data_IF_118005854121
#
_entry.id   IF_118005854121
#
_cell.length_a   1.000
_cell.length_b   1.000
_cell.length_c   1.000
_cell.angle_alpha   90.00
_cell.angle_beta   90.00
_cell.angle_gamma   90.00
#
_symmetry.space_group_name_H-M   'P 1'
#
loop_
_entity.id
_entity.type
_entity.pdbx_description
1 polymer ?
#
# COMPACT_ATOMS: atom_id res chain seq x y z
N UNK A 1 3.77 10.51 8.47
CA UNK A 1 3.06 11.22 8.63
C UNK A 1 3.09 12.94 8.25
N UNK A 2 4.54 13.17 8.64
CA UNK A 2 4.81 14.65 8.23
C UNK A 2 4.80 14.89 6.68
N UNK A 3 5.53 14.11 6.09
CA UNK A 3 5.67 14.01 4.38
C UNK A 3 4.52 13.85 3.57
N UNK A 4 3.36 13.13 4.18
CA UNK A 4 2.18 13.90 3.41
C UNK A 4 1.36 14.81 3.67
N UNK A 5 1.89 15.75 4.55
CA UNK A 5 1.35 16.93 5.33
C UNK A 5 1.82 17.51 4.81
N UNK A 6 3.44 17.71 4.55
CA UNK A 6 4.01 18.15 3.85
C UNK A 6 3.95 18.21 2.16
N UNK A 7 3.67 17.10 1.64
CA UNK A 7 3.17 16.79 -0.04
C UNK A 7 1.99 17.84 -0.21
N UNK A 8 0.68 17.46 0.32
CA UNK A 8 -0.27 18.25 0.66
C UNK A 8 -0.59 19.67 0.29
N UNK A 9 0.36 20.27 1.66
CA UNK A 9 0.59 21.85 0.95
C UNK A 9 1.71 22.17 -0.15
N UNK A 10 2.13 20.82 -0.48
CA UNK A 10 2.76 21.69 -1.62
C UNK A 10 2.30 21.57 -3.34
N UNK A 11 1.08 20.72 -2.77
CA UNK A 11 0.40 20.07 -4.08
C UNK A 11 -0.75 21.48 -3.87
N UNK A 12 -1.45 21.64 -3.03
CA UNK A 12 -2.09 23.27 -2.80
C UNK A 12 -1.18 23.96 -4.48
N UNK A 13 0.03 24.43 -3.36
CA UNK A 13 0.45 25.53 -4.28
C UNK A 13 0.48 25.58 -5.50
N UNK A 14 1.19 23.78 -6.11
CA UNK A 14 0.72 23.69 -7.61
C UNK A 14 -0.60 23.48 -8.26
N UNK A 15 -1.43 23.38 -7.20
CA UNK A 15 -3.20 23.48 -7.74
C UNK A 15 -3.16 25.34 -8.12
N UNK A 16 -2.52 26.12 -7.47
CA UNK A 16 -3.06 27.58 -7.59
C UNK A 16 -1.85 27.97 -8.89
N UNK A 17 -1.10 27.02 -8.51
CA UNK A 17 -0.07 28.28 -9.85
C UNK A 17 -0.29 27.51 -11.06
N UNK A 18 -1.14 26.46 -11.10
CA UNK A 18 -1.60 25.87 -12.43
C UNK A 18 -2.69 26.32 -13.19
N UNK A 19 -3.44 27.28 -11.98
CA UNK A 19 -4.37 28.17 -12.44
C UNK A 19 -5.83 27.47 -12.90
N UNK A 20 -5.68 28.28 -14.41
CA UNK A 20 -6.84 27.45 -15.47
C UNK A 20 -6.80 26.66 -16.07
N UNK A 21 -5.41 25.93 -16.31
CA UNK A 21 -4.77 24.77 -16.47
C UNK A 21 -5.19 23.68 -16.01
N UNK A 22 -5.60 23.88 -14.43
CA UNK A 22 -6.21 22.71 -13.72
C UNK A 22 -7.70 22.87 -13.80
N UNK A 23 -7.73 21.39 -14.38
CA UNK A 23 -8.72 20.22 -14.64
C UNK A 23 -9.12 19.41 -13.76
N UNK A 24 -9.87 19.43 -12.54
CA UNK A 24 -9.88 18.41 -11.53
C UNK A 24 -10.61 17.27 -12.47
N UNK A 25 -10.60 15.70 -11.79
CA UNK A 25 -11.69 14.77 -11.51
C UNK A 25 -13.43 15.32 -11.57
N UNK A 26 -14.25 14.97 -12.21
CA UNK A 26 -15.26 14.98 -11.33
C UNK A 26 -16.42 13.76 -11.33
N UNK A 27 -17.20 13.60 -10.03
CA UNK A 27 -18.01 12.87 -9.57
C UNK A 27 -19.21 12.42 -10.78
N UNK A 28 -19.91 11.25 -10.74
CA UNK A 28 -21.09 11.69 -11.48
C UNK A 28 -22.03 12.90 -11.19
N UNK A 29 -22.15 13.70 -10.55
CA UNK A 29 -23.04 14.66 -9.87
C UNK A 29 -22.44 16.27 -10.54
N UNK A 30 -21.20 15.96 -11.24
CA UNK A 30 -20.55 17.03 -11.20
C UNK A 30 -19.66 17.90 -10.44
N UNK A 31 -19.56 17.02 -9.55
CA UNK A 31 -18.55 17.91 -8.32
C UNK A 31 -17.14 17.99 -8.49
N UNK A 32 -16.50 18.69 -8.16
CA UNK A 32 -14.46 18.76 -8.56
C UNK A 32 -14.22 17.66 -6.96
N UNK A 33 -13.23 16.39 -7.54
CA UNK A 33 -12.87 15.79 -6.78
C UNK A 33 -11.34 16.18 -6.37
N UNK A 34 -10.97 16.46 -5.68
CA UNK A 34 -10.25 16.82 -4.80
C UNK A 34 -9.07 15.74 -4.57
N UNK A 35 -8.34 15.14 -5.81
CA UNK A 35 -7.01 14.39 -5.71
C UNK A 35 -5.63 14.76 -5.28
N UNK A 36 -5.15 13.82 -4.36
CA UNK A 36 -4.00 13.86 -3.59
C UNK A 36 -2.75 14.67 -4.57
N UNK A 37 -3.01 12.73 -5.87
CA UNK A 37 -1.87 12.16 -6.36
C UNK A 37 -2.50 12.71 -8.39
N UNK A 38 -1.84 13.55 -8.72
CA UNK A 38 -2.81 14.22 -9.60
C UNK A 38 -0.92 14.26 -10.97
N UNK A 39 -1.22 14.27 -12.19
CA UNK A 39 -0.35 15.28 -12.86
C UNK A 39 -0.17 16.60 -12.28
N UNK A 40 0.50 17.56 -13.55
CA UNK A 40 0.53 18.85 -12.76
C UNK A 40 -0.57 19.53 -12.96
N UNK A 41 -1.11 18.99 -14.12
CA UNK A 41 -2.59 19.46 -14.61
C UNK A 41 -3.56 19.16 -13.47
N UNK A 42 -3.62 18.27 -12.77
CA UNK A 42 -4.82 18.56 -11.95
C UNK A 42 -5.49 16.77 -12.60
N UNK A 43 -5.13 15.89 -13.66
CA UNK A 43 -5.56 14.68 -13.88
C UNK A 43 -5.38 13.88 -13.41
N UNK A 44 -5.92 12.52 -12.88
CA UNK A 44 -4.99 11.78 -12.08
C UNK A 44 -3.96 10.78 -13.23
N UNK A 45 -2.89 10.45 -12.03
CA UNK A 45 -1.86 9.45 -12.44
C UNK A 45 -2.39 7.92 -13.23
N UNK A 46 -2.13 7.44 -14.46
CA UNK A 46 -2.32 6.18 -14.68
C UNK A 46 -2.00 5.37 -13.65
N UNK A 47 -2.71 4.06 -13.46
CA UNK A 47 -2.59 3.19 -12.25
C UNK A 47 -1.61 2.27 -12.41
N UNK A 48 -0.69 2.53 -13.81
CA UNK A 48 0.06 2.22 -13.86
C UNK A 48 2.05 3.13 -14.18
N UNK A 49 1.51 4.16 -13.67
CA UNK A 49 2.81 5.15 -13.24
C UNK A 49 3.34 5.06 -12.11
N UNK A 50 2.69 4.29 -10.97
CA UNK A 50 3.41 4.04 -10.48
C UNK A 50 4.79 2.60 -10.52
N UNK A 51 4.02 1.79 -10.53
CA UNK A 51 4.71 0.56 -11.50
C UNK A 51 6.02 0.97 -12.17
N UNK A 52 5.26 1.84 -13.10
CA UNK A 52 6.86 2.21 -13.92
C UNK A 52 7.93 3.09 -13.22
N UNK A 53 7.70 4.02 -12.55
CA UNK A 53 8.25 4.44 -11.72
C UNK A 53 9.19 3.71 -10.29
N UNK A 54 8.89 2.91 -9.78
CA UNK A 54 9.02 1.74 -8.78
C UNK A 54 10.27 1.00 -10.02
N UNK A 55 9.84 0.58 -10.60
CA UNK A 55 11.05 -0.36 -11.92
C UNK A 55 12.57 0.97 -12.10
N UNK A 56 12.03 1.94 -12.28
CA UNK A 56 13.35 2.93 -12.47
C UNK A 56 13.94 3.26 -11.32
N UNK A 57 13.35 2.73 -10.13
CA UNK A 57 14.05 3.49 -8.55
C UNK A 57 14.92 1.77 -8.38
N UNK A 58 14.06 0.53 -8.83
CA UNK A 58 14.54 -0.20 -8.41
C UNK A 58 16.05 -0.75 -9.34
N UNK A 59 15.92 -0.20 -10.42
CA UNK A 59 17.05 -0.26 -11.81
C UNK A 59 18.72 0.89 -11.19
N UNK A 60 17.63 1.70 -10.50
CA UNK A 60 18.99 2.46 -10.18
C UNK A 60 19.48 2.16 -9.00
N UNK A 61 19.12 1.51 -8.05
CA UNK A 61 19.52 1.06 -6.82
C UNK A 61 20.18 -0.30 -7.40
N UNK A 62 19.89 -0.76 -8.28
CA UNK A 62 20.46 -2.11 -8.58
C UNK A 62 20.21 -3.16 -7.17
N UNK A 63 19.08 -3.11 -7.23
CA UNK A 63 18.14 -4.34 -6.49
C UNK A 63 17.55 -5.12 -7.44
N UNK A 64 17.24 -6.31 -6.15
CA UNK A 64 16.45 -7.92 -7.00
C UNK A 64 15.17 -6.93 -7.62
N UNK A 65 14.69 -7.90 -8.50
CA UNK A 65 13.66 -7.44 -9.02
C UNK A 65 12.77 -8.18 -8.38
N UNK A 66 11.98 -6.56 -7.87
CA UNK A 66 10.99 -6.12 -7.49
C UNK A 66 9.28 -5.74 -7.41
N UNK A 67 8.65 -5.94 -7.41
CA UNK A 67 7.13 -5.09 -8.25
C UNK A 67 7.06 -4.28 -6.78
N UNK A 68 6.13 -3.20 -7.50
CA UNK A 68 5.48 -2.69 -6.58
C UNK A 68 4.49 -3.35 -5.80
N UNK A 69 3.57 -4.09 -6.45
CA UNK A 69 2.81 -4.93 -5.67
C UNK A 69 3.68 -5.79 -4.83
N UNK A 70 5.41 -6.08 -4.65
CA UNK A 70 5.62 -6.86 -3.81
C UNK A 70 5.74 -6.36 -2.62
N UNK A 71 5.71 -4.86 -2.48
CA UNK A 71 5.71 -4.20 -1.39
C UNK A 71 4.79 -4.95 -0.69
N UNK A 72 3.45 -4.53 -0.87
CA UNK A 72 2.24 -4.71 -0.21
C UNK A 72 2.83 -6.56 0.11
N UNK A 73 3.34 -7.13 -0.36
CA UNK A 73 3.75 -8.61 0.12
C UNK A 73 4.45 -8.97 1.25
N UNK A 74 6.02 -7.31 1.10
CA UNK A 74 6.76 -7.46 2.28
C UNK A 74 5.85 -6.88 3.78
N UNK A 75 5.25 -6.02 3.40
CA UNK A 75 4.40 -5.47 4.51
C UNK A 75 3.89 -6.49 5.43
N UNK A 76 2.83 -7.64 4.36
CA UNK A 76 2.20 -8.37 4.79
C UNK A 76 2.69 -9.44 5.98
N UNK A 77 3.64 -9.93 5.34
CA UNK A 77 5.29 -11.18 5.62
C UNK A 77 5.80 -10.24 7.09
N UNK A 78 6.05 -8.81 6.88
CA UNK A 78 6.84 -8.75 8.06
C UNK A 78 6.24 -8.38 9.27
N UNK A 79 4.68 -8.15 9.16
CA UNK A 79 3.54 -7.99 10.42
C UNK A 79 3.49 -9.06 10.57
N UNK A 80 3.17 -10.36 9.98
CA UNK A 80 2.88 -11.68 10.29
C UNK A 80 4.41 -12.44 11.36
N UNK A 81 5.57 -11.96 10.95
CA UNK A 81 6.75 -12.27 11.07
C UNK A 81 6.74 -11.63 12.89
N UNK A 82 6.11 -10.94 13.38
CA UNK A 82 5.88 -9.44 14.26
C UNK A 82 4.49 -10.40 15.26
N UNK A 83 3.85 -11.73 14.55
CA UNK A 83 2.77 -11.91 15.59
C UNK A 83 2.20 -10.67 15.36
N UNK A 84 1.40 -10.31 14.26
CA UNK A 84 -0.04 -9.27 14.05
C UNK A 84 -1.20 -9.93 14.12
N UNK A 85 -1.99 -10.24 14.67
CA UNK A 85 -3.33 -10.34 14.68
C UNK A 85 -3.59 -10.62 12.97
N UNK A 86 -3.83 -11.24 11.87
CA UNK A 86 -4.44 -11.46 10.71
C UNK A 86 -5.43 -10.75 10.48
N UNK A 87 -6.45 -10.61 11.08
CA UNK A 87 -7.49 -9.71 10.87
C UNK A 87 -7.37 -8.21 10.74
N UNK A 88 -6.24 -7.53 11.78
CA UNK A 88 -5.63 -6.45 11.58
C UNK A 88 -4.58 -6.31 10.97
N UNK A 89 -3.93 -7.09 9.87
CA UNK A 89 -3.09 -7.35 8.85
C UNK A 89 -4.09 -7.22 7.32
N UNK A 90 -5.49 -7.69 7.54
CA UNK A 90 -6.27 -7.60 6.86
C UNK A 90 -7.09 -6.78 6.13
N UNK A 91 -7.57 -6.24 7.26
CA UNK A 91 -8.77 -4.85 7.60
C UNK A 91 -7.04 -3.50 6.72
N UNK A 92 -5.66 -3.43 7.70
CA UNK A 92 -4.80 -3.00 6.63
C UNK A 92 -4.34 -2.98 5.40
N UNK A 93 -4.68 -3.97 4.83
CA UNK A 93 -4.62 -4.26 3.24
C UNK A 93 -5.82 -4.03 2.49
N UNK A 94 -6.94 -4.25 3.33
CA UNK A 94 -8.39 -4.09 2.82
C UNK A 94 -8.82 -5.24 2.03
N UNK A 95 -8.20 -6.02 2.05
CA UNK A 95 -8.65 -7.78 1.67
C UNK A 95 -10.18 -7.78 2.24
N UNK A 96 -11.00 -8.24 1.45
CA UNK A 96 -12.30 -8.47 1.79
C UNK A 96 -12.05 -9.97 2.48
N UNK A 97 -11.44 -10.51 1.49
CA UNK A 97 -11.56 -11.82 2.21
C UNK A 97 -10.12 -12.60 3.11
N UNK A 98 -10.30 -12.79 4.05
CA UNK A 98 -9.43 -12.90 4.68
C UNK A 98 -8.24 -14.32 4.47
N UNK A 99 -8.56 -15.36 3.97
CA UNK A 99 -8.40 -16.43 2.91
C UNK A 99 -7.69 -16.04 1.54
N UNK A 100 -7.66 -15.05 1.35
CA UNK A 100 -6.18 -14.47 -0.03
C UNK A 100 -5.12 -14.32 1.48
N UNK A 101 -5.05 -13.52 2.74
CA UNK A 101 -4.10 -13.43 3.31
C UNK A 101 -3.49 -14.79 3.97
N UNK A 102 -4.30 -15.42 3.90
CA UNK A 102 -3.78 -16.60 4.99
C UNK A 102 -3.64 -17.49 4.10
N UNK A 103 -3.70 -18.10 3.21
CA UNK A 103 -3.42 -19.11 2.22
C UNK A 103 -2.26 -18.58 1.55
N UNK A 104 -1.82 -17.08 1.24
CA UNK A 104 -0.70 -16.61 0.52
C UNK A 104 0.34 -16.79 1.87
N UNK A 105 -0.52 -16.55 3.21
CA UNK A 105 1.54 -16.34 4.26
C UNK A 105 1.10 -17.65 5.22
N UNK A 106 0.38 -18.56 5.19
CA UNK A 106 0.02 -19.74 5.75
C UNK A 106 1.83 -20.39 6.00
N UNK A 107 2.37 -20.66 5.64
CA UNK A 107 3.51 -21.00 5.49
C UNK A 107 4.79 -20.33 6.28
N UNK A 108 4.52 -18.91 6.43
CA UNK A 108 5.01 -18.53 7.50
C UNK A 108 4.59 -18.95 9.02
N UNK A 109 3.74 -19.33 9.33
CA UNK A 109 3.19 -19.26 11.04
C UNK A 109 3.52 -21.21 11.40
N UNK A 110 4.23 -22.08 10.26
CA UNK A 110 4.96 -23.41 10.85
C UNK A 110 5.60 -23.31 12.24
N UNK A 111 5.96 -22.56 12.39
CA UNK A 111 6.83 -22.64 13.90
C UNK A 111 5.66 -22.40 14.72
N UNK A 112 5.11 -20.96 14.17
CA UNK A 112 3.90 -20.88 15.39
C UNK A 112 2.66 -22.01 16.00
N UNK A 113 2.50 -22.94 14.87
CA UNK A 113 1.48 -24.31 14.74
C UNK A 113 2.82 -25.10 16.32
N UNK A 114 3.75 -25.73 15.64
CA UNK A 114 4.56 -26.56 16.35
C UNK A 114 4.50 -25.42 18.35
N UNK A 115 5.22 -24.43 18.28
CA UNK A 115 4.56 -23.78 19.60
C UNK A 115 3.12 -24.14 20.10
N UNK A 116 2.11 -23.96 19.60
CA UNK A 116 1.05 -24.22 19.80
C UNK A 116 0.66 -25.84 20.43
N UNK A 117 0.90 -26.76 19.58
CA UNK A 117 1.03 -27.79 19.86
C UNK A 117 1.68 -28.30 21.58
N UNK A 118 2.96 -27.28 21.64
CA UNK A 118 4.20 -27.47 22.59
C UNK A 118 3.12 -27.05 23.91
N UNK A 119 2.82 -26.06 24.06
CA UNK A 119 1.99 -25.41 24.91
C UNK A 119 1.09 -26.01 25.40
N UNK A 120 0.03 -26.21 24.05
CA UNK A 120 -1.10 -27.19 24.76
C UNK A 120 -0.63 -28.96 25.63
N UNK A 121 0.30 -28.98 25.00
CA UNK A 121 1.13 -30.51 25.84
C UNK A 121 1.56 -30.41 26.81
N UNK A 122 2.23 -28.99 27.20
CA UNK A 122 2.73 -28.59 28.94
C UNK A 122 1.90 -28.78 29.83
N UNK A 123 0.39 -27.96 29.10
CA UNK A 123 -0.31 -27.93 29.96
C UNK A 123 -1.79 -28.86 30.28
N UNK A 124 -1.39 -30.43 29.80
CA UNK A 124 -1.49 -31.75 29.73
C UNK A 124 -0.63 -32.20 31.00
#
# INVERSE_FOLDING_TARGET
>A
MREIKQYAKDHKKLQLASGEAWTPMKDNEGNSINLLFTKTNGFPLHPDSMSGRWREIVERHNLPKLTFHGLRHTYATFMISKNVNFKIIQEQLGHVNIQETINTYSHLTKKDKEKATDYFNSIL
#
